data_IF_843653487660
#
_entry.id   IF_843653487660
#
_cell.length_a   1.000
_cell.length_b   1.000
_cell.length_c   1.000
_cell.angle_alpha   90.00
_cell.angle_beta   90.00
_cell.angle_gamma   90.00
#
_symmetry.space_group_name_H-M   'P 1'
#
loop_
_entity.id
_entity.type
_entity.pdbx_description
1 polymer ?
#
# COMPACT_ATOMS: atom_id res chain seq x y z
N UNK A 1 -10.19 -4.75 20.29
CA UNK A 1 -9.21 -5.75 20.69
C UNK A 1 -9.61 -7.66 19.72
N UNK A 2 -10.13 -8.16 20.95
CA UNK A 2 -10.36 -9.53 20.13
C UNK A 2 -11.28 -9.90 18.48
N UNK A 3 -11.94 -8.99 18.53
CA UNK A 3 -12.50 -8.98 16.94
C UNK A 3 -12.23 -8.22 15.87
N UNK A 4 -10.84 -7.44 16.50
CA UNK A 4 -10.53 -6.27 15.28
C UNK A 4 -9.05 -7.35 14.63
N UNK A 5 -8.55 -8.03 15.57
CA UNK A 5 -7.97 -9.53 15.23
C UNK A 5 -8.34 -10.82 14.14
N UNK A 6 -9.48 -10.81 14.78
CA UNK A 6 -10.47 -11.76 13.43
C UNK A 6 -10.79 -10.95 12.50
N UNK A 7 -11.37 -10.01 12.43
CA UNK A 7 -11.86 -9.29 11.11
C UNK A 7 -10.37 -9.32 10.37
N UNK A 8 -9.15 -8.57 10.64
CA UNK A 8 -7.97 -8.34 9.96
C UNK A 8 -7.35 -9.72 8.88
N UNK A 9 -7.33 -10.38 10.07
CA UNK A 9 -7.35 -11.81 9.57
C UNK A 9 -8.26 -12.84 8.67
N UNK A 10 -9.52 -12.29 8.37
CA UNK A 10 -10.79 -12.67 7.80
C UNK A 10 -10.52 -12.00 6.50
N UNK A 11 -10.38 -10.98 6.54
CA UNK A 11 -10.19 -10.14 5.39
C UNK A 11 -8.45 -11.03 4.22
N UNK A 12 -7.60 -10.80 5.33
CA UNK A 12 -6.37 -11.28 4.96
C UNK A 12 -6.59 -12.55 3.95
N UNK A 13 -7.30 -13.62 4.51
CA UNK A 13 -7.52 -14.93 4.39
C UNK A 13 -8.37 -14.89 3.13
N UNK A 14 -9.50 -13.99 3.15
CA UNK A 14 -10.47 -13.88 1.45
C UNK A 14 -9.79 -13.98 0.67
N UNK A 15 -8.94 -13.05 0.96
CA UNK A 15 -7.80 -11.94 -0.07
C UNK A 15 -7.06 -13.13 -0.78
N UNK A 16 -6.08 -13.60 0.20
CA UNK A 16 -5.44 -14.87 -0.51
C UNK A 16 -5.81 -16.21 -0.99
N UNK A 17 -7.11 -16.53 -0.72
CA UNK A 17 -8.03 -17.42 -1.23
C UNK A 17 -8.28 -17.15 -2.57
N UNK A 18 -8.72 -15.84 -2.93
CA UNK A 18 -9.04 -15.17 -4.32
C UNK A 18 -8.16 -15.47 -4.91
N UNK A 19 -6.97 -14.97 -4.60
CA UNK A 19 -5.65 -15.19 -5.68
C UNK A 19 -5.28 -16.66 -5.81
N UNK A 20 -5.36 -17.79 -4.89
CA UNK A 20 -5.02 -18.64 -4.84
C UNK A 20 -5.96 -19.46 -6.12
N UNK A 21 -6.89 -18.76 -6.23
CA UNK A 21 -7.90 -19.25 -7.43
C UNK A 21 -7.66 -19.69 -8.55
N UNK A 22 -6.97 -18.76 -9.03
CA UNK A 22 -6.50 -18.90 -10.70
C UNK A 22 -5.56 -20.44 -10.43
N UNK A 23 -4.96 -20.70 -9.33
CA UNK A 23 -3.49 -22.23 -9.41
C UNK A 23 -4.73 -22.83 -8.84
N UNK A 24 -6.05 -22.93 -8.59
CA UNK A 24 -6.84 -24.45 -8.46
C UNK A 24 -7.08 -24.56 -6.73
N UNK A 25 -5.92 -23.61 -6.13
CA UNK A 25 -6.28 -23.30 -4.35
C UNK A 25 -4.85 -23.39 -4.03
N UNK A 26 -4.50 -23.36 -2.85
CA UNK A 26 -3.24 -23.08 -1.94
C UNK A 26 -3.00 -23.35 -0.54
N UNK A 27 -1.78 -23.48 -0.23
CA UNK A 27 -2.00 -23.79 1.30
C UNK A 27 -1.36 -22.45 2.10
N UNK A 28 -2.17 -21.81 2.62
CA UNK A 28 -1.93 -20.93 3.99
C UNK A 28 -1.15 -21.66 5.20
N UNK A 29 -0.10 -21.31 5.75
CA UNK A 29 0.14 -21.82 7.20
C UNK A 29 0.37 -20.34 8.20
N UNK A 30 -0.30 -20.55 9.18
CA UNK A 30 -0.72 -19.53 10.16
C UNK A 30 0.44 -20.33 11.41
N UNK A 31 1.18 -19.02 12.06
CA UNK A 31 2.31 -19.43 13.06
C UNK A 31 1.70 -18.56 14.10
N UNK A 32 1.09 -18.92 15.61
CA UNK A 32 0.92 -17.98 16.45
C UNK A 32 1.10 -18.79 17.40
N UNK A 33 1.41 -17.93 18.63
CA UNK A 33 1.50 -18.16 20.28
C UNK A 33 0.35 -17.87 20.66
N UNK A 34 -0.39 -19.29 20.30
CA UNK A 34 -2.08 -18.85 20.59
C UNK A 34 -2.27 -20.93 20.50
N UNK A 35 -3.17 -21.28 21.23
CA UNK A 35 -3.52 -22.21 21.12
C UNK A 35 -4.03 -23.11 20.06
N UNK A 36 -4.19 -24.31 19.31
CA UNK A 36 -4.00 -24.49 18.02
C UNK A 36 -5.66 -24.79 17.91
N UNK A 37 -6.32 -25.73 18.61
CA UNK A 37 -7.79 -26.13 18.58
C UNK A 37 -8.31 -24.30 18.18
N UNK A 38 -8.05 -23.75 19.50
CA UNK A 38 -8.82 -22.38 19.55
C UNK A 38 -8.54 -21.58 17.85
N UNK A 39 -7.26 -21.58 17.21
CA UNK A 39 -7.01 -20.88 16.18
C UNK A 39 -8.35 -21.24 15.15
N UNK A 40 -8.27 -23.43 15.08
CA UNK A 40 -9.00 -23.98 13.82
C UNK A 40 -10.57 -23.66 14.41
N UNK A 41 -10.69 -23.51 14.81
CA UNK A 41 -11.99 -23.15 15.80
C UNK A 41 -12.76 -21.98 15.20
N UNK A 42 -11.97 -20.66 15.61
CA UNK A 42 -11.89 -19.61 14.62
C UNK A 42 -11.85 -19.34 13.86
N UNK A 43 -11.12 -20.43 12.76
CA UNK A 43 -10.86 -19.91 11.27
C UNK A 43 -12.11 -21.38 10.80
N UNK A 44 -12.57 -21.80 11.40
CA UNK A 44 -14.36 -22.49 11.67
C UNK A 44 -15.09 -21.90 11.12
N UNK A 45 -15.04 -20.45 11.81
CA UNK A 45 -16.45 -19.78 12.00
C UNK A 45 -15.96 -18.80 10.69
N UNK A 46 -15.45 -19.07 9.97
CA UNK A 46 -15.36 -17.70 8.72
C UNK A 46 -16.25 -18.41 7.36
N UNK A 47 -17.04 -17.11 7.60
CA UNK A 47 -18.28 -17.65 6.22
C UNK A 47 -18.08 -17.01 4.80
N UNK A 48 -16.77 -17.23 4.55
CA UNK A 48 -16.05 -16.97 2.86
C UNK A 48 -15.49 -18.79 2.83
N UNK A 49 -15.70 -19.09 1.06
CA UNK A 49 -15.16 -19.47 0.24
C UNK A 49 -13.45 -19.30 0.10
N UNK A 50 -13.18 -20.61 0.94
CA UNK A 50 -11.40 -20.90 0.63
C UNK A 50 -11.10 -20.74 -1.26
N UNK A 51 -11.83 -21.27 -1.75
CA UNK A 51 -11.79 -21.21 -3.10
C UNK A 51 -10.71 -22.50 -3.83
N UNK A 52 -10.57 -23.83 -3.00
CA UNK A 52 -9.43 -24.53 -2.92
C UNK A 52 -8.46 -24.25 -1.82
N UNK A 53 -7.92 -23.36 -1.31
CA UNK A 53 -6.88 -23.46 -0.24
C UNK A 53 -7.74 -23.96 0.59
N UNK A 54 -6.33 -24.10 1.36
CA UNK A 54 -6.01 -24.91 2.78
C UNK A 54 -5.77 -23.88 3.95
N UNK A 55 -6.02 -24.21 4.80
CA UNK A 55 -5.66 -23.31 6.41
C UNK A 55 -5.04 -24.55 6.93
N UNK A 56 -3.76 -24.07 7.32
CA UNK A 56 -2.77 -25.19 8.69
C UNK A 56 -2.13 -24.23 9.85
N UNK A 57 -3.03 -24.20 10.92
CA UNK A 57 -2.78 -23.82 12.09
C UNK A 57 -1.54 -24.57 12.75
N UNK A 58 -0.16 -23.69 13.37
CA UNK A 58 0.45 -24.34 14.17
C UNK A 58 0.53 -23.51 15.30
N UNK A 59 0.73 -23.83 16.49
CA UNK A 59 1.02 -23.22 17.42
C UNK A 59 2.47 -23.06 17.98
N UNK A 60 3.47 -21.86 17.99
CA UNK A 60 4.92 -21.53 18.49
C UNK A 60 4.69 -20.35 18.06
N UNK A 61 5.96 -20.11 18.66
CA UNK A 61 6.88 -18.65 18.37
C UNK A 61 7.51 -18.15 17.44
N UNK A 62 7.40 -17.03 16.36
CA UNK A 62 8.45 -16.88 15.34
C UNK A 62 9.59 -16.29 15.86
N UNK A 63 10.04 -16.50 17.22
CA UNK A 63 11.24 -15.87 17.67
C UNK A 63 11.96 -17.17 17.99
N UNK A 64 11.71 -18.49 18.10
CA UNK A 64 12.36 -20.18 18.12
C UNK A 64 12.48 -20.47 16.69
N UNK A 65 13.72 -20.86 16.44
CA UNK A 65 13.82 -21.37 15.07
C UNK A 65 12.94 -23.22 15.05
N UNK A 66 12.90 -23.58 15.83
CA UNK A 66 12.19 -24.97 15.96
C UNK A 66 10.83 -24.39 15.24
N UNK A 67 10.18 -23.60 15.96
CA UNK A 67 9.04 -23.34 15.31
C UNK A 67 8.65 -23.15 13.91
N UNK A 68 9.86 -22.37 13.92
CA UNK A 68 9.52 -22.08 11.87
C UNK A 68 9.85 -23.73 10.92
N UNK A 69 10.60 -23.59 11.74
CA UNK A 69 11.04 -25.37 10.87
C UNK A 69 9.47 -26.07 10.72
N UNK A 70 8.81 -26.19 11.89
CA UNK A 70 6.99 -26.88 11.59
C UNK A 70 6.30 -26.37 10.51
N UNK A 71 6.77 -24.95 10.57
CA UNK A 71 5.74 -24.71 9.16
C UNK A 71 6.38 -23.73 7.83
N UNK A 72 7.69 -25.07 7.82
CA UNK A 72 9.10 -24.98 6.72
C UNK A 72 8.97 -23.75 5.83
N UNK A 73 9.35 -22.83 6.64
CA UNK A 73 9.16 -21.27 6.38
C UNK A 73 10.22 -21.02 5.22
N UNK A 74 10.92 -21.81 5.08
CA UNK A 74 12.55 -21.86 4.30
C UNK A 74 11.93 -22.22 2.68
N UNK A 75 10.62 -22.86 3.02
CA UNK A 75 10.07 -23.60 0.84
C UNK A 75 8.97 -22.63 0.82
N UNK A 76 8.45 -21.61 1.81
CA UNK A 76 7.49 -20.63 1.60
C UNK A 76 7.78 -19.93 0.38
N UNK A 77 7.02 -19.42 -0.71
CA UNK A 77 6.93 -18.39 -1.50
C UNK A 77 6.53 -17.39 -1.31
N UNK A 78 6.27 -16.97 0.47
CA UNK A 78 5.65 -15.43 1.09
C UNK A 78 5.88 -15.62 2.74
N UNK A 79 6.37 -15.40 3.00
CA UNK A 79 5.92 -15.03 4.53
C UNK A 79 5.18 -13.63 4.72
N UNK A 80 4.49 -13.49 5.49
CA UNK A 80 3.39 -12.04 5.99
C UNK A 80 3.74 -12.17 7.70
N UNK A 81 4.82 -10.84 8.18
CA UNK A 81 4.57 -10.99 9.66
C UNK A 81 3.72 -9.68 9.73
N UNK A 82 2.68 -10.25 10.42
CA UNK A 82 1.38 -8.98 10.40
C UNK A 82 2.02 -8.51 12.31
N UNK A 83 0.90 -7.10 12.10
CA UNK A 83 1.85 -6.18 13.03
C UNK A 83 0.65 -7.09 14.12
N UNK A 84 1.45 -6.78 15.87
CA UNK A 84 1.02 -7.44 17.03
C UNK A 84 -0.07 -5.77 17.37
N UNK A 85 -1.82 -6.54 17.95
CA UNK A 85 -2.17 -5.53 18.45
C UNK A 85 -2.00 -5.18 19.93
N UNK A 86 -0.73 -4.70 19.76
CA UNK A 86 0.24 -3.66 21.01
C UNK A 86 0.37 -2.48 20.69
N UNK A 87 0.84 -1.42 21.82
CA UNK A 87 1.42 -0.14 21.15
C UNK A 87 2.87 -0.46 19.70
N UNK A 88 2.13 0.69 19.10
CA UNK A 88 3.23 0.72 17.49
C UNK A 88 4.52 0.10 17.91
N UNK A 89 5.11 1.21 18.94
CA UNK A 89 6.69 0.36 19.43
C UNK A 89 7.06 -0.59 19.87
N UNK A 90 5.80 -1.61 20.73
CA UNK A 90 5.87 -3.16 20.98
C UNK A 90 5.59 -3.70 19.79
N UNK A 91 4.84 -3.66 18.67
CA UNK A 91 4.68 -4.41 17.87
C UNK A 91 5.56 -4.25 16.70
N UNK A 92 6.22 -2.67 16.65
CA UNK A 92 7.46 -2.57 15.23
C UNK A 92 8.89 -3.79 16.09
N UNK A 93 8.88 -3.14 17.25
CA UNK A 93 9.96 -4.11 17.95
C UNK A 93 9.93 -5.22 17.63
N UNK A 94 8.26 -6.05 17.77
CA UNK A 94 8.36 -7.67 17.83
C UNK A 94 8.55 -7.92 16.38
N UNK A 95 8.33 -6.90 15.24
CA UNK A 95 8.32 -7.28 14.08
C UNK A 95 10.27 -7.29 13.64
N UNK A 96 10.61 -6.47 14.21
CA UNK A 96 11.96 -6.55 13.97
C UNK A 96 12.73 -7.64 14.71
N UNK A 97 12.30 -8.20 15.57
CA UNK A 97 12.70 -9.54 16.44
C UNK A 97 12.10 -10.60 15.31
N UNK A 98 11.31 -10.61 15.02
CA UNK A 98 10.80 -11.72 14.12
C UNK A 98 11.68 -11.61 12.67
N UNK A 99 11.38 -10.40 11.93
CA UNK A 99 12.87 -10.59 11.05
C UNK A 99 13.89 -10.94 11.03
N UNK A 100 14.99 -10.40 12.29
CA UNK A 100 15.78 -10.83 12.51
C UNK A 100 15.67 -12.84 13.25
N UNK A 101 14.93 -13.04 13.33
CA UNK A 101 15.07 -14.51 13.27
C UNK A 101 14.72 -15.27 12.17
N UNK A 102 14.38 -14.52 11.41
CA UNK A 102 14.33 -15.02 10.06
C UNK A 102 15.65 -15.37 8.77
N UNK A 103 15.99 -14.21 9.15
CA UNK A 103 17.56 -14.03 8.91
C UNK A 103 18.30 -14.53 9.13
N UNK A 104 17.69 -15.48 10.37
CA UNK A 104 18.64 -16.61 10.93
C UNK A 104 18.28 -18.12 10.74
N UNK A 105 17.17 -18.16 9.48
CA UNK A 105 17.12 -19.52 8.62
C UNK A 105 18.27 -19.60 8.18
N UNK A 106 19.45 -20.65 8.62
CA UNK A 106 20.32 -21.10 7.73
C UNK A 106 20.38 -22.09 6.17
N UNK A 107 18.80 -22.14 6.04
CA UNK A 107 18.39 -23.06 5.41
C UNK A 107 18.25 -21.66 4.08
N UNK A 108 18.13 -20.38 4.23
CA UNK A 108 17.52 -19.64 3.19
C UNK A 108 15.92 -19.67 3.15
N UNK A 109 15.49 -18.58 2.76
CA UNK A 109 14.08 -18.02 2.48
C UNK A 109 14.23 -18.17 1.00
N UNK A 110 13.38 -19.00 0.27
CA UNK A 110 12.88 -19.11 -1.27
C UNK A 110 12.10 -17.83 -1.12
N UNK A 111 11.29 -17.04 -0.50
CA UNK A 111 10.42 -16.56 -1.08
C UNK A 111 10.64 -15.17 -0.22
N UNK A 112 9.78 -14.08 -0.49
CA UNK A 112 9.98 -12.55 0.24
C UNK A 112 9.28 -12.46 1.51
N UNK A 113 9.62 -11.82 2.18
CA UNK A 113 9.46 -11.61 3.39
C UNK A 113 8.58 -10.22 3.66
N UNK A 114 6.84 -9.99 3.70
CA UNK A 114 6.14 -8.76 3.67
C UNK A 114 6.00 -8.66 5.42
N UNK A 115 6.54 -7.33 5.33
CA UNK A 115 6.32 -7.12 6.96
C UNK A 115 5.52 -5.32 7.58
N UNK A 116 4.39 -5.61 7.80
CA UNK A 116 3.52 -4.83 8.57
C UNK A 116 3.90 -4.13 9.56
N UNK A 117 3.73 -2.91 9.29
CA UNK A 117 4.76 -1.64 10.19
C UNK A 117 3.44 -0.69 10.97
N UNK A 118 3.62 -0.73 11.90
CA UNK A 118 2.61 0.19 12.76
C UNK A 118 2.94 1.98 12.92
N UNK A 119 4.11 2.24 12.26
CA UNK A 119 4.70 3.10 12.42
C UNK A 119 5.59 3.94 11.87
N UNK A 120 5.91 4.55 10.84
CA UNK A 120 7.22 4.82 10.03
C UNK A 120 7.87 5.30 10.65
N UNK A 121 8.83 5.64 11.49
CA UNK A 121 9.89 6.45 11.85
C UNK A 121 10.60 4.91 12.17
N UNK A 122 9.80 3.65 12.59
CA UNK A 122 10.88 2.44 12.97
C UNK A 122 10.89 1.60 11.70
N UNK A 123 10.55 2.18 10.44
CA UNK A 123 10.34 1.39 9.27
C UNK A 123 12.05 1.67 8.43
N UNK A 124 13.07 2.48 8.61
CA UNK A 124 14.28 2.21 8.22
C UNK A 124 15.01 1.54 8.92
N UNK A 125 15.07 1.15 10.01
CA UNK A 125 15.25 0.36 10.19
C UNK A 125 15.22 -1.35 10.43
N UNK A 126 13.89 -1.60 10.08
CA UNK A 126 13.80 -2.87 9.79
C UNK A 126 13.89 -3.61 8.42
N UNK A 127 14.07 -2.33 7.66
CA UNK A 127 14.66 -2.52 6.29
C UNK A 127 15.51 -2.61 6.56
N UNK A 128 16.48 -2.03 7.20
CA UNK A 128 18.08 -2.07 7.40
C UNK A 128 18.57 -3.81 7.62
N UNK A 129 18.13 -4.39 8.87
CA UNK A 129 18.20 -5.52 8.99
C UNK A 129 17.75 -6.30 8.04
N UNK A 130 16.43 -6.29 7.60
CA UNK A 130 15.66 -6.94 6.23
C UNK A 130 16.98 -7.39 5.10
N UNK A 131 17.55 -6.30 4.46
CA UNK A 131 18.16 -6.18 3.53
C UNK A 131 16.65 -6.55 2.16
N UNK A 132 17.24 -6.94 0.84
CA UNK A 132 16.75 -7.26 -0.02
C UNK A 132 15.08 -7.90 0.12
N UNK A 133 15.37 -8.89 0.90
CA UNK A 133 14.09 -9.91 0.97
C UNK A 133 12.88 -9.56 1.60
N UNK A 134 13.06 -8.51 2.49
CA UNK A 134 12.18 -7.67 3.41
C UNK A 134 11.59 -6.88 2.48
N UNK A 135 10.18 -6.72 2.47
CA UNK A 135 9.79 -5.37 2.60
C UNK A 135 8.33 -4.52 3.01
N UNK A 136 8.32 -3.46 3.28
CA UNK A 136 7.70 -3.20 4.67
C UNK A 136 6.73 -2.61 4.05
N UNK A 137 5.64 -2.81 5.07
CA UNK A 137 4.05 -1.46 4.83
C UNK A 137 3.88 -1.05 5.99
N UNK A 138 3.74 0.20 6.04
CA UNK A 138 3.19 1.03 7.01
C UNK A 138 1.84 1.38 7.14
N UNK A 139 1.06 0.15 7.35
CA UNK A 139 -0.22 0.50 7.15
C UNK A 139 -1.07 1.68 7.25
N UNK A 140 -0.31 2.68 8.21
CA UNK A 140 -0.77 3.45 8.57
C UNK A 140 -0.79 5.27 7.98
N UNK A 141 0.75 4.94 7.52
CA UNK A 141 0.82 6.09 6.45
C UNK A 141 0.16 5.96 5.15
N UNK A 142 0.15 5.12 4.72
CA UNK A 142 -0.80 3.99 3.10
C UNK A 142 -2.22 4.63 3.40
N UNK A 143 -3.15 4.14 4.47
CA UNK A 143 -4.15 4.72 4.19
C UNK A 143 -4.53 5.80 4.42
N UNK A 144 -3.33 7.14 5.44
CA UNK A 144 -3.13 8.88 5.90
C UNK A 144 -3.12 8.94 4.27
N UNK A 145 -2.69 8.79 2.98
CA UNK A 145 -2.07 9.23 1.75
C UNK A 145 -3.47 8.98 1.04
N UNK A 146 -4.34 7.54 1.04
CA UNK A 146 -5.78 7.54 0.48
C UNK A 146 -6.34 8.53 0.89
N UNK A 147 -6.56 8.27 1.86
CA UNK A 147 -8.13 9.29 2.45
C UNK A 147 -7.63 11.36 2.30
N UNK A 148 -6.15 11.65 2.12
CA UNK A 148 -6.46 12.82 1.41
C UNK A 148 -6.18 12.51 -0.21
N UNK A 149 -5.97 11.68 -1.15
CA UNK A 149 -6.04 11.68 -2.16
C UNK A 149 -7.65 11.34 -2.93
N UNK A 150 -8.54 10.72 -1.57
CA UNK A 150 -10.33 11.07 -1.78
C UNK A 150 -10.57 11.74 -1.43
N UNK A 151 -10.05 12.80 -0.69
CA UNK A 151 -10.81 14.18 0.08
C UNK A 151 -10.54 14.93 -1.05
N UNK A 152 -9.35 15.04 -1.54
CA UNK A 152 -9.17 15.90 -2.96
C UNK A 152 -9.71 15.62 -4.44
N UNK A 153 -10.28 14.16 -4.48
CA UNK A 153 -10.95 13.54 -5.70
C UNK A 153 -11.79 12.34 -5.16
N UNK A 154 -12.66 12.58 -5.04
CA UNK A 154 -13.97 12.09 -4.45
C UNK A 154 -14.10 10.90 -5.55
N UNK A 155 -14.05 10.66 -6.71
CA UNK A 155 -13.63 9.64 -7.33
C UNK A 155 -13.13 8.23 -7.12
N UNK A 156 -11.64 9.22 -7.05
CA UNK A 156 -10.62 8.08 -6.39
C UNK A 156 -10.93 7.21 -5.45
N UNK A 157 -11.86 7.03 -4.26
CA UNK A 157 -12.28 6.11 -3.59
C UNK A 157 -12.27 4.89 -4.10
N UNK A 158 -13.39 5.02 -5.24
CA UNK A 158 -13.98 3.39 -5.83
C UNK A 158 -12.84 2.98 -6.58
N UNK A 159 -12.22 4.23 -7.21
CA UNK A 159 -11.03 3.49 -8.37
C UNK A 159 -10.03 2.42 -7.41
N UNK A 160 -9.74 3.40 -6.05
CA UNK A 160 -8.73 2.55 -5.11
C UNK A 160 -9.60 1.60 -4.22
N UNK A 161 -10.86 1.19 -4.19
CA UNK A 161 -11.35 0.12 -3.57
C UNK A 161 -11.03 -0.90 -5.04
N UNK A 162 -11.44 -0.84 -6.25
CA UNK A 162 -11.42 -1.37 -7.03
C UNK A 162 -10.36 -2.13 -7.12
N UNK A 163 -8.87 -1.20 -7.78
CA UNK A 163 -7.70 -1.14 -8.06
C UNK A 163 -7.06 -2.16 -6.88
N UNK A 164 -7.38 -2.01 -5.57
CA UNK A 164 -6.79 -2.53 -4.62
C UNK A 164 -7.55 -3.61 -3.63
N UNK A 165 -8.56 -3.69 -4.49
CA UNK A 165 -9.93 -5.03 -4.68
C UNK A 165 -9.21 -5.90 -5.12
N UNK A 166 -9.96 -7.66 -4.92
CA UNK A 166 -9.58 -8.65 -5.85
C UNK A 166 -10.41 -8.92 -6.45
N UNK A 167 -11.97 -8.68 -6.96
CA UNK A 167 -12.53 -8.67 -7.45
C UNK A 167 -12.49 -8.13 -9.01
N UNK A 168 -11.96 -7.38 -9.50
CA UNK A 168 -11.94 -6.75 -10.60
C UNK A 168 -10.67 -6.51 -11.06
N UNK A 169 -9.75 -5.35 -11.63
CA UNK A 169 -8.58 -5.35 -12.50
C UNK A 169 -7.65 -4.92 -11.13
N UNK A 170 -6.43 -5.73 -11.37
CA UNK A 170 -4.70 -5.32 -10.66
C UNK A 170 -3.75 -5.26 -11.10
N UNK A 171 -2.90 -5.04 -10.52
CA UNK A 171 -1.69 -5.08 -11.24
C UNK A 171 -0.99 -6.14 -11.12
N UNK A 172 -0.19 -6.24 -12.75
CA UNK A 172 0.18 -7.45 -12.92
C UNK A 172 1.93 -7.44 -13.62
N UNK A 173 2.38 -7.96 -13.44
CA UNK A 173 4.08 -7.79 -14.02
C UNK A 173 4.35 -9.17 -14.55
N UNK A 174 4.83 -8.69 -15.49
CA UNK A 174 5.48 -10.12 -16.57
C UNK A 174 6.44 -9.97 -17.48
N UNK A 175 7.03 -10.79 -17.96
CA UNK A 175 7.90 -10.69 -19.08
C UNK A 175 7.59 -11.44 -20.18
N UNK A 176 7.40 -10.72 -21.45
CA UNK A 176 7.44 -10.48 -22.42
C UNK A 176 8.22 -10.54 -23.62
N UNK A 177 8.75 -11.68 -24.09
CA UNK A 177 10.22 -11.55 -25.16
C UNK A 177 9.84 -11.30 -26.04
N UNK A 178 8.58 -11.49 -26.85
CA UNK A 178 8.40 -11.03 -27.94
C UNK A 178 8.24 -9.45 -28.12
N UNK A 179 7.95 -8.66 -27.25
CA UNK A 179 7.90 -7.23 -26.46
C UNK A 179 9.14 -6.69 -26.92
N UNK A 180 10.49 -7.52 -27.11
CA UNK A 180 11.50 -7.00 -27.08
C UNK A 180 12.02 -5.81 -28.54
N UNK A 181 12.56 -4.68 -28.30
CA UNK A 181 13.02 -4.08 -29.38
C UNK A 181 11.78 -2.57 -30.08
N UNK A 182 10.87 -3.11 -28.98
CA UNK A 182 9.82 -2.73 -29.17
C UNK A 182 9.82 -1.36 -28.23
N UNK A 183 8.68 -0.26 -29.34
CA UNK A 183 8.50 1.32 -27.85
C UNK A 183 7.41 0.88 -27.41
N UNK A 184 7.80 2.07 -26.26
CA UNK A 184 6.44 1.60 -25.22
C UNK A 184 5.35 2.08 -25.86
N UNK A 185 5.05 3.05 -26.80
CA UNK A 185 3.89 4.04 -27.43
C UNK A 185 3.18 2.69 -28.36
N UNK A 186 3.47 1.97 -28.64
CA UNK A 186 3.60 0.64 -29.86
C UNK A 186 2.91 -0.55 -28.35
N UNK A 187 3.65 -0.70 -27.70
CA UNK A 187 3.43 -1.80 -26.49
C UNK A 187 1.84 -1.22 -25.92
N UNK A 188 2.36 -0.18 -25.41
CA UNK A 188 0.39 0.61 -24.75
C UNK A 188 -0.92 0.16 -25.10
N UNK A 189 -0.61 0.01 -26.52
CA UNK A 189 -1.70 -0.68 -27.32
C UNK A 189 -1.60 -2.08 -28.08
N UNK A 190 -0.66 -2.97 -27.40
CA UNK A 190 -0.42 -4.45 -27.80
C UNK A 190 -1.21 -5.34 -27.13
N UNK A 191 -2.04 -4.59 -26.22
CA UNK A 191 -2.78 -5.74 -24.84
C UNK A 191 -4.10 -5.08 -25.62
N UNK A 192 -5.16 -5.72 -25.81
CA UNK A 192 -6.59 -5.33 -25.85
C UNK A 192 -7.14 -5.57 -24.18
N UNK A 193 -7.11 -6.43 -23.36
CA UNK A 193 -7.81 -6.93 -22.42
C UNK A 193 -7.05 -6.28 -21.08
N UNK A 194 -5.67 -5.35 -21.31
CA UNK A 194 -4.95 -5.23 -20.18
C UNK A 194 -4.20 -3.71 -20.37
N UNK A 195 -4.02 -2.45 -19.29
CA UNK A 195 -3.65 -1.58 -19.79
C UNK A 195 -1.82 -1.33 -19.27
N UNK A 196 -0.99 -1.17 -20.32
CA UNK A 196 0.17 -1.01 -19.83
C UNK A 196 0.54 -0.14 -19.06
N UNK A 197 1.26 0.02 -17.78
CA UNK A 197 1.53 1.64 -17.22
C UNK A 197 2.67 1.83 -16.79
N UNK A 198 3.38 0.51 -16.38
CA UNK A 198 5.08 1.01 -16.20
C UNK A 198 5.80 -0.31 -16.61
N UNK A 199 6.91 -0.12 -16.56
CA UNK A 199 8.10 -1.08 -16.81
C UNK A 199 9.28 -1.30 -15.73
N UNK A 200 9.12 -2.06 -15.61
CA UNK A 200 10.72 -3.01 -14.41
C UNK A 200 12.02 -3.12 -15.64
N UNK A 201 12.75 -2.47 -15.36
CA UNK A 201 13.86 -2.26 -16.37
C UNK A 201 14.89 -3.30 -15.74
N UNK A 202 15.33 -4.47 -15.76
CA UNK A 202 16.47 -5.54 -15.76
C UNK A 202 17.84 -4.87 -15.50
N UNK A 203 18.27 -4.11 -16.58
CA UNK A 203 19.09 -3.29 -16.44
C UNK A 203 19.66 -2.62 -15.31
N UNK A 204 18.62 -2.02 -14.53
CA UNK A 204 18.87 -1.28 -13.50
C UNK A 204 18.16 -1.72 -12.22
N UNK A 205 18.89 -3.29 -11.80
CA UNK A 205 17.92 -4.31 -10.84
C UNK A 205 16.90 -4.38 -10.66
N UNK A 206 16.16 -4.40 -11.68
CA UNK A 206 14.40 -4.02 -11.66
C UNK A 206 13.65 -3.24 -11.10
N UNK A 207 14.77 -1.84 -11.41
CA UNK A 207 13.81 -0.35 -10.86
C UNK A 207 12.45 -0.23 -12.03
N UNK A 208 11.62 -0.37 -11.37
CA UNK A 208 10.56 0.12 -11.70
C UNK A 208 10.63 1.76 -11.86
N UNK A 209 9.75 1.64 -13.48
CA UNK A 209 9.65 3.24 -14.06
C UNK A 209 8.17 3.38 -13.97
N UNK A 210 7.61 4.08 -13.74
CA UNK A 210 5.99 4.51 -13.89
C UNK A 210 5.71 5.46 -15.26
N UNK A 211 5.06 5.28 -15.83
CA UNK A 211 4.68 6.20 -17.30
C UNK A 211 5.56 6.32 -17.81
N UNK A 212 6.87 5.54 -18.48
CA UNK A 212 7.94 5.77 -19.37
C UNK A 212 7.25 6.43 -20.55
N UNK A 213 8.22 6.84 -21.15
CA UNK A 213 8.64 7.58 -21.99
C UNK A 213 7.76 7.06 -23.67
N UNK A 214 7.35 7.08 -23.90
CA UNK A 214 6.74 6.77 -25.47
C UNK A 214 7.80 6.31 -26.41
N UNK A 215 8.95 7.14 -26.32
CA UNK A 215 10.09 6.62 -27.23
C UNK A 215 11.05 5.11 -26.21
N UNK A 216 10.93 5.10 -24.83
CA UNK A 216 11.17 4.03 -24.38
C UNK A 216 11.07 2.55 -25.11
N UNK A 217 12.05 1.93 -25.58
CA UNK A 217 12.54 0.45 -26.17
C UNK A 217 12.41 -0.08 -25.31
N UNK A 218 11.65 -1.18 -25.17
CA UNK A 218 12.50 -2.48 -24.04
C UNK A 218 12.79 -3.09 -24.48
N UNK A 219 13.86 -3.89 -23.56
CA UNK A 219 15.28 -4.23 -23.36
C UNK A 219 15.04 -5.95 -22.92
N UNK A 220 15.81 -6.70 -23.87
CA UNK A 220 15.49 -8.38 -23.01
C UNK A 220 16.02 -8.40 -21.43
N UNK A 221 14.94 -8.69 -20.54
CA UNK A 221 14.67 -9.05 -19.41
C UNK A 221 13.63 -7.97 -18.77
N UNK A 222 13.30 -7.03 -19.70
CA UNK A 222 12.26 -5.60 -19.01
C UNK A 222 10.93 -6.64 -19.17
N UNK A 223 10.31 -6.52 -17.82
CA UNK A 223 9.04 -6.74 -17.52
C UNK A 223 7.91 -5.49 -17.83
N UNK A 224 6.74 -5.90 -18.22
CA UNK A 224 5.83 -4.82 -18.35
C UNK A 224 4.81 -4.82 -16.98
N UNK A 225 4.57 -3.56 -16.56
CA UNK A 225 3.69 -3.76 -15.29
C UNK A 225 1.96 -3.23 -16.42
N UNK A 226 1.35 -4.15 -16.13
CA UNK A 226 -0.57 -3.78 -16.51
C UNK A 226 -1.76 -3.95 -15.73
N UNK A 227 -2.71 -2.82 -15.70
CA UNK A 227 -3.46 -3.07 -15.26
C UNK A 227 -4.22 -4.53 -16.01
N UNK A 228 -5.25 -5.48 -15.39
CA UNK A 228 -5.78 -6.50 -16.02
C UNK A 228 -6.62 -7.38 -14.88
N UNK A 229 -7.30 -7.64 -15.01
CA UNK A 229 -8.59 -8.87 -14.47
C UNK A 229 -8.15 -9.95 -13.87
N UNK A 230 -7.06 -10.91 -14.32
CA UNK A 230 -6.19 -12.01 -13.82
C UNK A 230 -4.90 -11.86 -15.11
N UNK A 231 -3.82 -12.44 -13.82
CA UNK A 231 -2.92 -13.26 -14.52
C UNK A 231 -2.36 -13.70 -15.57
N UNK A 232 -3.55 -14.39 -16.25
CA UNK A 232 -3.85 -15.43 -17.27
C UNK A 232 -4.59 -14.72 -18.20
N UNK A 233 -5.17 -13.41 -18.44
CA UNK A 233 -6.19 -13.24 -18.78
C UNK A 233 -6.04 -12.15 -20.17
N UNK A 234 -4.78 -11.65 -19.98
CA UNK A 234 -3.93 -10.97 -20.99
C UNK A 234 -3.03 -11.10 -22.01
N UNK A 235 -2.65 -10.89 -23.59
CA UNK A 235 -1.70 -11.28 -23.57
C UNK A 235 -1.34 -10.26 -25.18
N UNK A 236 -0.11 -10.05 -25.19
CA UNK A 236 0.31 -9.10 -26.53
C UNK A 236 -0.59 -9.43 -28.19
N UNK A 237 -1.04 -8.75 -28.70
CA UNK A 237 -2.08 -9.06 -30.13
C UNK A 237 -1.24 -8.54 -30.73
N UNK A 238 -1.99 -8.69 -31.93
CA UNK A 238 -1.66 -7.39 -33.42
C UNK A 238 -1.80 -5.51 -32.87
N UNK A 239 -0.63 -4.83 -33.44
CA UNK A 239 -0.84 -3.72 -33.08
C UNK A 239 -2.13 -3.10 -33.88
N UNK A 240 -3.26 -2.53 -32.83
CA UNK A 240 -4.40 -2.11 -34.03
C UNK A 240 -4.30 -0.79 -34.57
N UNK A 241 -4.58 -0.99 -35.96
CA UNK A 241 -4.74 0.56 -36.70
C UNK A 241 -5.22 1.85 -35.89
N UNK A 242 -4.66 2.70 -35.11
CA UNK A 242 -5.21 3.71 -34.63
C UNK A 242 -5.17 5.22 -35.08
N UNK A 243 -6.28 5.96 -35.64
CA UNK A 243 -6.43 6.91 -36.19
C UNK A 243 -5.60 7.80 -35.08
N UNK A 244 -4.56 8.56 -35.31
CA UNK A 244 -3.62 9.72 -34.65
C UNK A 244 -4.52 11.03 -35.00
N UNK A 245 -4.62 12.05 -33.93
CA UNK A 245 -5.63 12.84 -33.31
C UNK A 245 -4.65 14.56 -32.58
N UNK A 246 -4.66 15.36 -33.19
CA UNK A 246 -4.80 16.36 -31.70
C UNK A 246 -5.57 16.53 -30.86
N UNK A 247 -4.95 16.66 -29.44
CA UNK A 247 -5.92 17.27 -28.46
C UNK A 247 -6.67 18.71 -29.12
N UNK A 248 -8.08 19.19 -28.62
CA UNK A 248 -8.38 19.84 -29.03
C UNK A 248 -8.00 21.09 -28.43
N UNK A 249 -7.62 22.37 -29.49
CA UNK A 249 -7.30 23.21 -28.63
C UNK A 249 -7.98 24.11 -28.10
N UNK A 250 -7.41 24.44 -26.67
CA UNK A 250 -8.25 24.76 -25.51
C UNK A 250 -8.47 23.84 -24.33
N UNK A 251 -7.85 22.75 -24.20
CA UNK A 251 -7.55 21.92 -23.38
C UNK A 251 -6.63 22.41 -22.20
N UNK A 252 -6.93 23.52 -21.94
CA UNK A 252 -5.80 24.10 -20.59
C UNK A 252 -6.45 23.36 -19.79
N UNK A 253 -6.10 22.42 -18.57
CA UNK A 253 -6.45 22.36 -17.60
C UNK A 253 -7.14 23.53 -16.96
N UNK A 254 -8.30 23.13 -16.00
CA UNK A 254 -9.36 24.56 -15.72
C UNK A 254 -7.97 24.70 -14.66
N UNK A 255 -8.53 26.57 -14.25
CA UNK A 255 -7.72 26.70 -13.41
C UNK A 255 -8.18 26.40 -11.89
N UNK A 256 -6.87 25.94 -11.41
CA UNK A 256 -6.89 25.35 -9.94
C UNK A 256 -7.25 26.09 -9.03
N UNK A 257 -8.21 26.08 -8.41
CA UNK A 257 -9.38 26.56 -7.31
C UNK A 257 -8.49 25.97 -5.80
N UNK A 258 -8.27 27.63 -4.74
CA UNK A 258 -7.90 27.00 -3.73
C UNK A 258 -8.87 26.27 -2.92
N UNK A 259 -8.70 24.75 -2.02
CA UNK A 259 -9.72 24.52 -1.51
C UNK A 259 -9.56 24.55 0.34
N UNK A 260 -10.54 23.71 0.86
CA UNK A 260 -10.38 24.43 2.29
C UNK A 260 -10.57 22.45 3.30
N UNK A 261 -9.45 22.13 3.32
CA UNK A 261 -9.93 20.71 4.11
C UNK A 261 -9.69 21.03 5.64
N UNK A 262 -10.67 20.18 6.20
CA UNK A 262 -10.70 19.90 7.48
C UNK A 262 -10.43 18.81 8.15
N UNK A 263 -9.68 18.82 8.88
CA UNK A 263 -8.85 17.34 9.84
C UNK A 263 -9.77 17.72 11.17
N UNK A 264 -10.41 16.45 11.44
CA UNK A 264 -11.23 16.63 12.37
C UNK A 264 -10.52 15.54 13.67
N UNK A 265 -9.58 15.67 14.60
CA UNK A 265 -9.41 14.45 15.08
C UNK A 265 -7.82 14.98 14.83
N UNK A 266 -7.02 14.69 16.26
CA UNK A 266 -5.47 14.41 16.41
C UNK A 266 -5.15 12.96 15.78
N UNK A 267 -4.21 12.88 14.55
CA UNK A 267 -3.67 11.18 14.46
C UNK A 267 -2.56 11.98 14.11
N UNK A 268 -1.39 10.49 14.84
CA UNK A 268 -0.27 10.28 14.87
C UNK A 268 0.71 10.76 13.43
N UNK A 269 1.18 11.05 13.49
CA UNK A 269 2.26 11.26 12.21
C UNK A 269 1.49 12.05 10.91
N UNK A 270 0.82 13.06 11.56
CA UNK A 270 -0.18 13.42 10.39
C UNK A 270 0.87 14.41 9.99
N UNK A 271 1.36 15.16 9.94
CA UNK A 271 2.54 15.91 9.43
C UNK A 271 3.08 14.91 8.23
N UNK A 272 3.80 13.57 8.52
CA UNK A 272 3.71 13.27 7.37
C UNK A 272 3.05 12.37 6.55
N UNK A 273 1.82 12.25 6.83
CA UNK A 273 0.73 12.07 5.74
C UNK A 273 0.31 13.87 5.24
N UNK A 274 0.27 14.97 5.65
CA UNK A 274 0.45 15.98 4.73
C UNK A 274 1.70 16.34 3.91
N UNK A 275 3.10 16.37 4.09
CA UNK A 275 4.46 16.46 4.48
C UNK A 275 4.34 15.84 2.84
N UNK A 276 4.22 14.28 3.27
CA UNK A 276 4.33 13.26 1.97
C UNK A 276 3.57 13.28 0.66
N UNK A 277 2.27 14.44 0.82
CA UNK A 277 1.58 14.38 0.03
C UNK A 277 1.47 15.75 -0.41
N UNK A 278 2.46 16.70 -0.25
CA UNK A 278 2.90 17.97 -1.04
C UNK A 278 2.49 17.93 -2.23
N UNK A 279 3.08 16.89 -3.17
CA UNK A 279 2.74 16.50 -4.69
C UNK A 279 0.97 17.07 -4.97
N UNK A 280 0.25 16.29 -3.71
CA UNK A 280 -0.98 16.43 -4.46
C UNK A 280 -1.83 17.85 -3.78
N UNK A 281 -0.81 18.45 -2.73
CA UNK A 281 -1.25 19.49 -1.84
C UNK A 281 -0.89 20.78 -2.83
N UNK A 282 -1.85 21.49 -3.53
CA UNK A 282 -1.72 22.09 -4.18
C UNK A 282 -1.39 23.18 -3.47
N UNK A 283 -1.16 24.71 -2.96
CA UNK A 283 -0.81 25.85 -2.30
C UNK A 283 -2.58 25.72 -2.03
N UNK A 284 -2.97 25.27 -1.03
CA UNK A 284 -4.31 25.32 -0.16
C UNK A 284 -4.22 26.94 0.76
N UNK A 285 -4.98 27.66 0.88
CA UNK A 285 -5.32 28.70 1.53
C UNK A 285 -5.13 28.44 2.71
N UNK A 286 -5.95 27.50 3.30
CA UNK A 286 -6.15 27.13 4.92
C UNK A 286 -6.18 25.80 5.15
N UNK A 287 -5.69 25.33 6.30
CA UNK A 287 -5.71 23.62 7.01
C UNK A 287 -6.61 24.51 7.92
N UNK A 288 -7.36 23.49 8.23
CA UNK A 288 -8.23 23.30 9.63
C UNK A 288 -8.00 22.65 10.60
N UNK A 289 -7.57 22.56 11.64
CA UNK A 289 -7.58 21.30 12.56
C UNK A 289 -8.02 21.18 13.43
N UNK A 290 -9.07 20.47 13.73
CA UNK A 290 -10.11 20.61 15.38
C UNK A 290 -9.67 19.36 15.97
N UNK A 291 -9.29 19.55 16.99
CA UNK A 291 -9.05 19.08 17.89
C UNK A 291 -9.57 18.94 19.29
N UNK A 292 -9.84 17.94 20.47
CA UNK A 292 -10.01 18.35 21.35
C UNK A 292 -9.47 18.43 22.62
N UNK A 293 -7.63 17.87 22.51
CA UNK A 293 -6.72 18.61 23.36
C UNK A 293 -5.42 19.27 22.32
N UNK A 294 -5.16 20.14 23.21
CA UNK A 294 -3.82 20.99 22.74
C UNK A 294 -2.83 20.19 23.27
N UNK A 295 -2.31 19.05 22.52
CA UNK A 295 -1.31 19.10 22.83
C UNK A 295 0.36 19.71 22.30
N UNK A 296 1.49 19.84 23.15
CA UNK A 296 2.09 20.47 22.85
C UNK A 296 3.66 20.54 21.08
N UNK A 297 2.96 18.87 20.52
CA UNK A 297 3.29 18.13 19.58
C UNK A 297 2.35 19.28 18.35
N UNK A 298 1.00 19.84 18.65
CA UNK A 298 0.15 20.28 17.70
C UNK A 298 0.64 21.72 17.89
N UNK A 299 1.23 22.04 18.27
CA UNK A 299 2.12 23.37 18.51
C UNK A 299 3.43 23.54 17.61
N UNK A 300 4.19 22.90 17.84
CA UNK A 300 4.85 22.60 16.81
C UNK A 300 5.12 22.12 15.50
N UNK A 301 3.72 21.30 15.26
CA UNK A 301 3.26 20.89 13.91
C UNK A 301 2.84 22.09 13.27
N UNK A 302 1.82 23.23 13.84
CA UNK A 302 1.47 24.33 13.31
C UNK A 302 2.63 25.24 12.66
N UNK A 303 3.91 25.07 13.57
CA UNK A 303 4.91 26.08 13.64
C UNK A 303 5.28 25.41 11.92
N UNK A 304 6.02 24.26 12.01
CA UNK A 304 6.56 23.57 10.97
C UNK A 304 6.10 23.55 9.58
N UNK A 305 4.74 23.53 9.67
CA UNK A 305 4.14 23.72 8.09
C UNK A 305 4.08 24.93 7.93
N UNK A 306 3.96 25.88 8.39
CA UNK A 306 4.10 27.40 8.05
C UNK A 306 5.11 27.44 7.67
N UNK A 307 6.46 27.19 8.40
CA UNK A 307 8.05 27.09 7.93
C UNK A 307 8.24 26.20 6.58
N UNK A 308 7.98 25.05 6.65
CA UNK A 308 7.95 24.36 5.41
C UNK A 308 7.27 24.75 4.12
N UNK A 309 5.87 25.20 4.11
CA UNK A 309 5.76 26.05 2.94
C UNK A 309 5.86 27.44 2.46
N UNK A 310 6.69 28.04 3.39
CA UNK A 310 7.87 29.44 3.47
C UNK A 310 9.15 28.80 2.83
N UNK A 311 9.15 28.24 2.71
CA UNK A 311 10.60 27.74 2.15
C UNK A 311 10.13 26.85 0.67
N UNK A 312 9.03 26.27 0.54
CA UNK A 312 7.95 25.76 -1.19
C UNK A 312 8.05 26.83 -1.82
N UNK A 313 7.49 27.96 -1.01
CA UNK A 313 7.43 29.09 -1.69
C UNK A 313 8.58 29.96 -2.61
N UNK A 314 10.11 29.75 -1.25
CA UNK A 314 10.80 30.84 -2.06
C UNK A 314 11.48 29.27 -3.09
N UNK A 315 11.10 27.75 -3.20
CA UNK A 315 11.50 27.07 -3.95
C UNK A 315 10.78 27.32 -5.77
N UNK A 316 9.78 27.91 -5.30
CA UNK A 316 9.02 27.89 -6.30
C UNK A 316 7.92 29.18 -6.68
N UNK A 317 9.70 30.69 -6.81
CA UNK A 317 9.26 32.19 -6.74
C UNK A 317 8.83 31.99 -8.42
N UNK A 318 9.35 31.44 -8.93
CA UNK A 318 9.18 31.45 -10.95
C UNK A 318 8.42 30.57 -10.83
N UNK A 319 7.19 29.90 -10.81
CA UNK A 319 5.68 29.06 -10.95
C UNK A 319 4.56 29.55 -10.48
N UNK A 320 4.54 30.60 -9.44
CA UNK A 320 3.34 30.99 -8.93
C UNK A 320 3.45 32.56 -8.87
N UNK A 321 2.10 32.84 -9.91
CA UNK A 321 1.86 34.22 -10.05
C UNK A 321 1.13 35.24 -9.15
N UNK A 322 0.72 33.76 -8.02
CA UNK A 322 0.33 35.53 -6.89
C UNK A 322 0.65 34.71 -5.78
N UNK A 323 0.18 35.24 -4.64
CA UNK A 323 0.56 35.43 -3.44
C UNK A 323 0.11 34.73 -2.38
N UNK A 324 -0.29 33.27 -2.31
CA UNK A 324 -1.36 32.85 -1.47
C UNK A 324 -0.60 32.27 -0.13
N UNK A 325 -1.29 33.33 0.68
CA UNK A 325 -0.83 33.10 2.41
C UNK A 325 -1.39 31.72 2.77
N UNK A 326 -0.82 30.72 2.86
CA UNK A 326 -1.12 29.27 3.88
C UNK A 326 -1.17 29.63 4.85
N UNK A 327 -2.41 29.32 5.51
CA UNK A 327 -2.28 29.42 7.46
C UNK A 327 -3.14 28.40 7.49
N UNK A 328 -2.34 27.73 9.06
CA UNK A 328 -2.88 26.49 9.67
C UNK A 328 -4.08 27.04 11.06
N UNK A 329 -5.23 27.21 11.36
CA UNK A 329 -5.63 26.85 11.94
C UNK A 329 -6.26 26.17 12.71
N UNK A 330 -5.46 25.90 14.07
CA UNK A 330 -5.96 25.08 15.15
C UNK A 330 -7.11 25.36 16.41
N UNK A 331 -7.97 24.58 15.98
CA UNK A 331 -9.55 25.01 16.96
C UNK A 331 -9.84 24.06 18.04
N UNK A 332 -9.80 24.38 19.36
CA UNK A 332 -10.07 23.57 20.53
C UNK A 332 -11.73 24.03 20.65
N UNK A 333 -12.35 22.67 20.54
CA UNK A 333 -13.78 22.65 21.15
C UNK A 333 -13.84 21.98 22.50
N UNK A 334 -13.69 22.98 23.28
CA UNK A 334 -14.53 22.97 24.95
C UNK A 334 -15.95 22.58 24.61
N UNK A 335 -16.32 21.09 25.19
CA UNK A 335 -17.40 20.37 25.27
C UNK A 335 -18.63 19.97 24.31
N UNK A 336 -18.98 19.12 24.82
CA UNK A 336 -20.42 18.40 24.41
C UNK A 336 -20.22 17.57 23.59
N UNK A 337 -20.89 15.99 24.01
CA UNK A 337 -21.18 14.75 22.66
C UNK A 337 -20.84 14.73 21.51
N UNK A 338 -19.80 13.73 21.14
CA UNK A 338 -20.24 13.55 20.26
C UNK A 338 -19.29 11.56 20.30
N UNK A 339 -20.25 10.87 21.12
CA UNK A 339 -19.94 9.30 21.31
C UNK A 339 -20.74 8.67 20.07
N UNK A 340 -19.93 7.94 19.74
CA UNK A 340 -19.89 6.59 18.64
C UNK A 340 -19.82 6.95 17.07
N UNK A 341 -18.68 6.89 16.43
CA UNK A 341 -17.94 6.12 15.19
C UNK A 341 -16.76 5.62 14.89
N UNK A 342 -16.38 5.10 16.46
CA UNK A 342 -14.44 4.89 16.15
C UNK A 342 -14.55 3.26 15.36
N UNK A 343 -15.27 2.80 15.78
CA UNK A 343 -15.47 1.54 14.93
C UNK A 343 -15.15 1.45 13.52
N UNK A 344 -16.10 1.65 12.63
CA UNK A 344 -16.36 2.01 11.36
C UNK A 344 -14.70 2.94 10.71
N UNK A 345 -14.30 3.56 11.34
CA UNK A 345 -12.96 3.43 10.57
C UNK A 345 -11.76 2.51 11.22
N UNK A 346 -11.74 2.25 12.28
CA UNK A 346 -10.56 1.06 12.32
C UNK A 346 -11.03 0.42 11.89
N UNK A 347 -12.07 -0.06 10.98
CA UNK A 347 -12.34 -1.50 9.74
C UNK A 347 -12.07 -0.58 9.00
N UNK A 348 -12.27 0.08 8.29
CA UNK A 348 -11.72 0.58 6.56
C UNK A 348 -10.23 0.64 6.87
N UNK A 349 -9.70 0.97 8.19
CA UNK A 349 -8.21 0.90 8.08
C UNK A 349 -7.71 -0.58 7.80
N UNK A 350 -8.34 -1.00 8.62
CA UNK A 350 -7.55 -2.62 8.58
C UNK A 350 -7.91 -3.43 7.19
N UNK A 351 -8.97 -3.16 6.49
CA UNK A 351 -8.96 -3.87 5.21
C UNK A 351 -8.08 -3.33 4.29
N UNK A 352 -8.02 -1.93 4.31
CA UNK A 352 -7.29 -1.61 3.57
C UNK A 352 -5.41 -1.38 3.50
N UNK A 353 -5.13 -1.92 4.52
CA UNK A 353 -3.81 -2.43 4.80
C UNK A 353 -3.66 -3.46 4.71
N UNK A 354 -4.29 -4.68 4.75
CA UNK A 354 -4.44 -5.99 4.29
C UNK A 354 -4.49 -5.91 2.64
N UNK A 355 -5.32 -5.32 1.78
CA UNK A 355 -5.13 -5.33 0.86
C UNK A 355 -3.55 -4.55 -0.29
N UNK A 356 -2.95 -3.58 0.65
CA UNK A 356 -2.06 -3.07 0.51
C UNK A 356 -1.01 -4.28 0.61
N UNK A 357 -1.36 -5.13 1.97
CA UNK A 357 -0.40 -6.40 2.47
C UNK A 357 -0.71 -6.90 1.10
N UNK A 358 -1.42 -7.66 0.39
CA UNK A 358 -1.48 -8.43 -0.52
C UNK A 358 -0.89 -8.21 -2.09
N UNK A 359 -1.37 -6.80 -2.23
CA UNK A 359 -0.75 -6.17 -3.62
C UNK A 359 0.48 -5.85 -3.47
N UNK A 360 1.37 -5.95 -2.47
CA UNK A 360 2.81 -5.52 -2.74
C UNK A 360 3.24 -6.88 -2.53
N UNK A 361 2.69 -7.95 -2.10
CA UNK A 361 2.97 -9.31 -1.79
C UNK A 361 2.86 -9.60 -3.34
N UNK A 362 1.94 -9.78 -4.15
CA UNK A 362 1.83 -10.35 -5.37
C UNK A 362 3.01 -9.46 -6.50
N UNK A 363 3.31 -8.35 -6.43
CA UNK A 363 4.16 -7.52 -7.43
C UNK A 363 5.54 -8.31 -6.56
N UNK A 364 6.12 -9.13 -6.03
CA UNK A 364 6.79 -9.55 -5.37
C UNK A 364 7.08 -10.91 -5.63
N UNK A 365 5.78 -11.76 -5.85
CA UNK A 365 6.12 -12.67 -6.49
C UNK A 365 6.57 -13.00 -8.47
N UNK A 366 6.76 -12.02 -8.32
CA UNK A 366 7.43 -12.05 -9.87
C UNK A 366 8.70 -11.34 -10.15
#
# INVERSE_FOLDING_TARGET
MKMEKIMKMNVLFALLAIVNKSIGGGVIVVLAERDKEEMEMDIAKLEFNFMGTSVICRSGSPLILADLKKVSISKARAIIVLAADENADQSDARALRVVLSLTGVKEGLRGHVVVEMSDLDNEPLVKLVGGELIETIVAHDVIGRLMIQCALQPGLAQIWEDILGFENAEFYIKRWPQLDGIRFEEVLISFLDAVPCRVKVAANGGKIIINPDDSYVLKDGDEILVIAEDDDTYYPGLIPEIRKGFLPIGSNPPPKYPERILFCGWRRDIDDMIMGNELCIRPAEYYSLICNEMDPQIQKFSTKLTLSMHWLWASFKNLITKKSTTSVQVVNLQSNNVVHREQELAFLHTELAIKFLIQFWKLLEI
#
